data_IF_377482446952
#
_entry.id   IF_377482446952
#
_cell.length_a   1.000
_cell.length_b   1.000
_cell.length_c   1.000
_cell.angle_alpha   90.00
_cell.angle_beta   90.00
_cell.angle_gamma   90.00
#
_symmetry.space_group_name_H-M   'P 1'
#
loop_
_entity.id
_entity.type
_entity.pdbx_description
1 polymer ?
#
# COMPACT_ATOMS: atom_id res chain seq x y z
N UNK A 1 -9.96 2.40 -23.76
CA UNK A 1 -9.70 3.07 -22.20
C UNK A 1 -8.12 4.06 -21.65
N UNK A 2 -8.53 5.27 -21.67
CA UNK A 2 -7.28 6.41 -21.45
C UNK A 2 -7.06 6.27 -20.25
N UNK A 3 -5.79 5.69 -19.77
CA UNK A 3 -5.31 5.90 -18.56
C UNK A 3 -4.81 7.36 -18.68
N UNK A 4 -5.33 7.97 -17.43
CA UNK A 4 -5.33 9.36 -17.53
C UNK A 4 -4.05 9.08 -15.99
N UNK A 5 -3.10 9.33 -16.46
CA UNK A 5 -1.81 9.65 -15.30
C UNK A 5 -1.68 11.04 -15.10
N UNK A 6 -1.99 11.42 -14.06
CA UNK A 6 -1.83 12.50 -13.65
C UNK A 6 -0.60 12.64 -13.03
N UNK A 7 -0.01 13.73 -13.71
CA UNK A 7 1.54 14.54 -12.86
C UNK A 7 1.83 14.09 -11.39
N UNK A 8 2.39 13.60 -11.04
CA UNK A 8 3.24 13.89 -9.45
C UNK A 8 3.25 14.80 -9.36
N UNK A 9 2.69 16.22 -8.87
CA UNK A 9 3.27 17.03 -8.64
C UNK A 9 4.69 17.09 -7.59
N UNK A 10 5.41 17.76 -7.84
CA UNK A 10 6.41 17.85 -6.27
C UNK A 10 6.05 19.42 -5.37
N UNK A 11 5.02 18.39 -4.13
CA UNK A 11 5.49 19.50 -3.07
C UNK A 11 5.75 19.25 -1.99
N UNK A 12 7.02 20.10 -1.82
CA UNK A 12 8.06 20.49 -0.28
C UNK A 12 7.00 21.14 0.43
N UNK A 13 6.01 20.45 1.70
CA UNK A 13 5.59 21.33 2.52
C UNK A 13 6.07 20.20 4.02
N UNK A 14 6.07 20.75 4.62
CA UNK A 14 6.64 20.40 6.53
C UNK A 14 5.53 19.69 7.06
N UNK A 15 5.33 18.09 6.83
CA UNK A 15 4.74 17.65 7.65
C UNK A 15 4.91 16.33 7.05
N UNK A 16 4.77 15.63 7.41
CA UNK A 16 5.18 13.83 7.64
C UNK A 16 4.19 12.87 6.76
N UNK A 17 3.56 13.03 5.74
CA UNK A 17 2.41 12.49 5.29
C UNK A 17 2.73 11.49 4.50
N UNK A 18 4.00 10.47 5.13
CA UNK A 18 4.32 9.08 4.05
C UNK A 18 2.90 7.88 4.24
N UNK A 19 3.22 7.48 3.39
CA UNK A 19 1.77 6.65 2.49
C UNK A 19 2.57 5.40 2.36
N UNK A 20 1.43 4.36 2.85
CA UNK A 20 1.61 3.40 2.47
C UNK A 20 1.02 2.98 1.36
N UNK A 21 1.50 2.24 0.36
CA UNK A 21 0.64 2.47 -0.89
C UNK A 21 0.14 1.01 -1.44
N UNK A 22 -1.21 0.70 -1.44
CA UNK A 22 -1.74 -0.76 -1.16
C UNK A 22 -2.44 -0.85 -2.87
N UNK A 23 -1.68 -2.13 -3.46
CA UNK A 23 -2.36 -2.72 -4.49
C UNK A 23 -3.07 -4.23 -4.74
N UNK A 24 -3.71 -4.45 -5.03
CA UNK A 24 -3.88 -5.65 -5.44
C UNK A 24 -5.51 -6.02 -5.26
N UNK A 25 -5.84 -7.00 -5.82
CA UNK A 25 -7.62 -7.81 -6.13
C UNK A 25 -7.85 -9.01 -4.78
N UNK A 26 -7.07 -8.91 -4.15
CA UNK A 26 -7.10 -10.03 -2.84
C UNK A 26 -7.43 -9.37 -2.10
N UNK A 27 -8.45 -9.77 -0.92
CA UNK A 27 -8.81 -9.51 0.57
C UNK A 27 -8.23 -9.39 1.54
N UNK A 28 -7.67 -8.52 2.10
CA UNK A 28 -6.22 -7.95 3.40
C UNK A 28 -6.54 -8.82 4.66
N UNK A 29 -6.07 -9.75 4.66
CA UNK A 29 -5.97 -10.64 6.48
C UNK A 29 -4.61 -10.36 6.55
N UNK A 30 -4.41 -10.45 7.82
CA UNK A 30 -3.08 -10.13 8.55
C UNK A 30 -2.16 -11.20 8.29
N UNK A 31 -2.28 -12.21 8.32
CA UNK A 31 -1.61 -13.49 7.62
C UNK A 31 -1.25 -13.61 6.43
N UNK A 32 -2.02 -12.39 5.40
CA UNK A 32 -1.77 -12.74 4.13
C UNK A 32 -0.26 -12.09 3.59
N UNK A 33 0.67 -13.13 3.01
CA UNK A 33 1.64 -12.73 2.02
C UNK A 33 1.94 -11.97 1.32
N UNK A 34 2.27 -10.44 1.43
CA UNK A 34 2.64 -9.31 0.03
C UNK A 34 4.09 -9.30 0.39
N UNK A 35 4.24 -8.61 -1.03
CA UNK A 35 5.23 -8.08 -1.47
C UNK A 35 5.31 -6.28 -1.30
N UNK A 36 6.86 -5.66 -0.53
CA UNK A 36 6.47 -5.17 0.42
C UNK A 36 8.45 -4.17 -0.92
N UNK A 37 7.70 -3.21 -1.91
CA UNK A 37 8.74 -2.48 -2.68
C UNK A 37 8.73 -1.24 -2.08
N UNK A 38 10.27 -0.90 -1.77
CA UNK A 38 11.16 0.12 -1.18
C UNK A 38 12.32 0.65 -2.22
N UNK A 39 12.36 1.79 -2.50
CA UNK A 39 13.10 2.29 -3.14
C UNK A 39 14.12 3.37 -1.84
N UNK A 40 15.10 3.61 -2.34
CA UNK A 40 15.78 4.51 -1.31
C UNK A 40 15.83 5.70 -0.63
N UNK A 41 15.99 6.40 0.81
CA UNK A 41 15.31 7.18 1.40
C UNK A 41 14.40 8.39 0.75
N UNK A 42 12.82 8.47 0.86
CA UNK A 42 12.16 9.42 0.35
C UNK A 42 11.22 8.89 -0.17
N UNK A 43 11.27 7.52 -0.95
CA UNK A 43 9.81 6.64 -1.89
C UNK A 43 8.60 6.06 -0.75
N UNK A 44 7.32 6.69 -0.79
CA UNK A 44 6.84 5.85 -0.33
C UNK A 44 6.50 4.27 -0.32
N UNK A 45 6.92 3.69 0.91
CA UNK A 45 7.11 1.73 0.38
C UNK A 45 5.47 1.13 -0.62
N UNK A 46 5.77 0.62 -1.73
CA UNK A 46 4.71 -0.09 -2.07
C UNK A 46 4.11 -0.91 -1.70
N UNK A 47 3.33 -1.79 -1.16
CA UNK A 47 2.29 -3.32 -1.13
C UNK A 47 1.68 -3.76 -2.36
N UNK A 48 1.34 -4.94 -2.82
CA UNK A 48 1.30 -5.46 -3.57
C UNK A 48 0.44 -6.76 -2.40
N UNK A 49 -0.43 -7.45 -3.02
CA UNK A 49 -0.55 -8.74 -2.51
C UNK A 49 0.10 -9.59 -3.97
N UNK A 50 -0.59 -10.86 -3.78
CA UNK A 50 -0.27 -12.20 -5.11
C UNK A 50 -1.08 -12.38 -6.06
N UNK A 51 -2.38 -11.14 -5.76
CA UNK A 51 -3.06 -10.84 -7.23
C UNK A 51 -2.57 -10.24 -8.69
N UNK A 52 -3.39 -10.84 -9.56
CA UNK A 52 -2.79 -10.30 -10.73
C UNK A 52 -2.29 -8.80 -11.20
N UNK A 53 -3.29 -8.19 -10.60
CA UNK A 53 -3.29 -6.57 -10.43
C UNK A 53 -1.55 -6.10 -9.14
N UNK A 54 -1.73 -7.27 -8.53
CA UNK A 54 -0.69 -6.97 -7.03
C UNK A 54 0.82 -6.84 -7.82
N UNK A 55 0.76 -8.02 -8.71
CA UNK A 55 2.10 -8.91 -9.36
C UNK A 55 2.23 -7.75 -10.83
N UNK A 56 1.13 -7.26 -11.17
CA UNK A 56 1.34 -6.47 -12.54
C UNK A 56 2.35 -5.09 -11.87
N UNK A 57 1.83 -4.45 -10.57
CA UNK A 57 1.79 -3.43 -9.86
C UNK A 57 3.40 -3.33 -9.72
N UNK A 58 3.41 -4.75 -8.89
CA UNK A 58 5.14 -4.80 -7.96
C UNK A 58 6.07 -4.94 -9.52
N UNK A 59 5.62 -5.54 -10.44
CA UNK A 59 6.39 -5.79 -11.92
C UNK A 59 6.95 -4.30 -12.55
N UNK A 60 6.11 -3.46 -12.30
CA UNK A 60 6.78 -2.14 -12.72
C UNK A 60 7.56 -1.25 -11.33
N UNK A 61 7.44 -1.45 -10.56
CA UNK A 61 8.38 -0.62 -9.73
C UNK A 61 9.44 -1.61 -9.49
N UNK A 62 9.60 -2.90 -9.72
CA UNK A 62 11.03 -3.57 -9.55
C UNK A 62 11.89 -2.57 -11.06
N UNK A 63 10.91 -2.83 -12.08
CA UNK A 63 11.74 -2.44 -13.66
C UNK A 63 11.88 -0.60 -13.23
N UNK A 64 11.57 -0.07 -11.88
CA UNK A 64 11.85 1.16 -11.74
C UNK A 64 13.12 1.50 -10.41
N UNK A 65 13.30 0.00 -9.98
CA UNK A 65 14.37 0.15 -9.19
C UNK A 65 14.04 -0.07 -7.84
N UNK A 66 13.18 -0.44 -7.74
CA UNK A 66 12.27 -0.89 -6.08
C UNK A 66 12.89 -2.72 -5.93
N UNK A 67 13.78 -2.63 -4.91
CA UNK A 67 13.38 -3.74 -4.47
C UNK A 67 12.56 -4.71 -3.60
N UNK A 68 12.04 -5.67 -3.29
CA UNK A 68 11.40 -6.14 -2.85
C UNK A 68 11.50 -7.52 -1.68
N UNK A 69 10.90 -7.44 -0.89
CA UNK A 69 10.86 -7.97 0.23
C UNK A 69 9.21 -8.95 0.63
N UNK A 70 9.13 -9.75 0.94
CA UNK A 70 8.14 -10.75 1.54
C UNK A 70 8.06 -10.15 2.74
N UNK A 71 6.39 -10.14 2.90
CA UNK A 71 6.10 -10.35 4.70
C UNK A 71 5.21 -10.64 4.87
N UNK A 72 4.44 -10.86 5.77
CA UNK A 72 2.71 -10.85 6.36
C UNK A 72 2.33 -9.46 6.09
N UNK A 73 0.85 -8.93 6.16
CA UNK A 73 0.42 -8.12 6.27
C UNK A 73 0.30 -7.15 7.70
N UNK A 74 0.52 -8.53 8.33
CA UNK A 74 0.94 -7.90 9.88
C UNK A 74 2.54 -7.15 9.92
N UNK A 75 3.36 -8.04 9.71
CA UNK A 75 4.23 -7.28 9.67
C UNK A 75 4.76 -5.87 9.36
N UNK A 76 4.03 -5.80 7.65
CA UNK A 76 4.35 -4.56 7.35
C UNK A 76 3.07 -3.43 8.08
N UNK A 77 2.15 -3.43 8.49
CA UNK A 77 1.46 -2.36 9.14
C UNK A 77 2.00 -2.47 9.87
N UNK A 78 2.89 -3.06 11.03
CA UNK A 78 3.62 -2.71 12.51
C UNK A 78 4.54 -2.06 11.83
N UNK A 79 5.52 -2.13 10.71
CA UNK A 79 6.91 -1.24 10.52
C UNK A 79 6.56 -0.36 9.95
N UNK A 80 5.23 0.33 9.71
CA UNK A 80 4.97 1.47 8.99
C UNK A 80 3.68 2.11 9.62
N UNK A 81 3.22 1.59 10.82
CA UNK A 81 2.38 1.75 11.71
C UNK A 81 1.89 3.54 11.34
N UNK A 82 2.72 4.27 11.50
CA UNK A 82 2.42 5.57 11.10
C UNK A 82 1.81 6.30 10.55
N UNK A 83 2.40 5.75 9.34
CA UNK A 83 1.77 5.68 7.48
C UNK A 83 0.49 5.29 7.37
N UNK A 84 0.29 6.84 6.21
CA UNK A 84 -1.51 6.83 5.58
C UNK A 84 -1.49 5.45 5.06
N UNK A 85 -2.62 4.58 5.03
CA UNK A 85 -2.81 4.09 4.29
C UNK A 85 -3.24 4.57 3.15
N UNK A 86 -3.13 4.17 1.58
CA UNK A 86 -3.89 4.83 0.57
C UNK A 86 -3.79 3.57 -0.71
N UNK A 87 -4.78 3.62 -1.39
CA UNK A 87 -5.46 2.34 -2.31
C UNK A 87 -6.13 2.83 -3.68
N UNK A 88 -6.20 2.76 -4.84
CA UNK A 88 -6.53 3.62 -5.64
C UNK A 88 -7.78 2.01 -6.49
N UNK A 89 -8.57 2.25 -7.13
CA UNK A 89 -9.26 1.61 -7.72
C UNK A 89 -8.71 0.09 -8.19
N UNK A 90 -9.03 -0.37 -6.88
CA UNK A 90 -8.78 -2.14 -6.83
C UNK A 90 -9.59 -2.47 -5.94
N UNK A 91 -9.91 -3.86 -5.09
CA UNK A 91 -10.65 -4.39 -4.31
C UNK A 91 -10.00 -3.98 -2.77
N UNK A 92 -8.59 -4.18 -2.67
CA UNK A 92 -8.28 -3.08 -1.47
C UNK A 92 -8.77 -2.36 -1.00
N UNK A 93 -8.77 -1.33 -1.98
CA UNK A 93 -9.50 0.14 -2.28
C UNK A 93 -10.78 0.10 -1.56
N UNK A 94 -11.58 -0.76 -2.15
CA UNK A 94 -13.13 -0.56 -2.09
C UNK A 94 -12.93 -1.52 0.01
N UNK A 95 -12.52 -2.38 0.31
CA UNK A 95 -12.01 -3.09 1.36
C UNK A 95 -11.83 -2.03 2.68
N UNK A 96 -10.63 -0.96 2.06
CA UNK A 96 -10.27 0.10 3.31
C UNK A 96 -11.52 1.36 3.33
N UNK A 97 -12.59 1.42 2.20
CA UNK A 97 -13.58 1.97 2.48
C UNK A 97 -14.74 1.69 3.36
N UNK A 98 -14.88 0.39 3.33
CA UNK A 98 -16.05 0.02 3.94
C UNK A 98 -15.32 -0.56 5.46
N UNK A 99 -14.45 -0.40 5.59
CA UNK A 99 -13.78 -0.19 6.40
C UNK A 99 -13.48 0.76 7.46
N UNK A 100 -13.77 1.99 6.97
CA UNK A 100 -13.34 3.14 7.15
C UNK A 100 -12.31 3.59 7.89
N UNK A 101 -11.09 2.72 7.25
CA UNK A 101 -10.01 3.36 7.45
C UNK A 101 -9.31 3.98 5.56
N UNK A 102 -9.49 4.36 4.72
CA UNK A 102 -8.62 5.37 4.14
C UNK A 102 -8.33 6.20 4.29
N UNK A 103 -7.09 6.61 4.02
CA UNK A 103 -6.04 7.44 4.43
C UNK A 103 -6.35 7.79 6.04
N UNK A 104 -6.03 6.36 6.87
CA UNK A 104 -6.26 6.71 8.27
C UNK A 104 -4.66 6.08 7.97
N UNK A 105 -4.36 6.04 9.24
CA UNK A 105 -2.62 4.89 9.86
C UNK A 105 -2.86 3.38 9.16
N UNK A 106 -1.94 3.06 9.37
CA UNK A 106 -1.35 1.59 9.13
C UNK A 106 -1.95 0.73 10.69
N UNK A 107 -1.81 1.40 11.62
CA UNK A 107 -2.31 0.94 13.02
C UNK A 107 -3.24 1.12 13.04
N UNK A 108 -4.47 2.05 12.39
CA UNK A 108 -5.85 2.05 12.62
C UNK A 108 -5.84 0.76 11.55
N UNK A 109 -6.16 0.10 10.50
CA UNK A 109 -6.31 -1.02 9.93
C UNK A 109 -6.01 -1.95 10.34
N UNK A 110 -4.79 -2.05 10.61
CA UNK A 110 -4.50 -3.62 11.25
C UNK A 110 -5.45 -3.53 12.34
N UNK A 111 -5.79 -2.53 13.55
CA UNK A 111 -7.17 -2.69 14.99
C UNK A 111 -7.90 -3.52 14.38
N UNK A 112 -8.57 -2.85 13.00
CA UNK A 112 -9.89 -3.52 12.12
C UNK A 112 -9.64 -4.42 11.82
N UNK A 113 -9.09 -4.81 11.22
CA UNK A 113 -8.60 -6.36 11.04
C UNK A 113 -8.69 -7.30 11.71
N UNK A 114 -8.10 -6.81 13.18
CA UNK A 114 -7.62 -8.14 14.16
C UNK A 114 -9.11 -8.31 14.92
N UNK A 115 -10.11 -7.31 14.45
CA UNK A 115 -11.64 -7.39 15.00
C UNK A 115 -12.82 -7.83 13.85
N UNK A 116 -11.94 -7.93 12.97
CA UNK A 116 -12.84 -8.51 11.86
C UNK A 116 -13.15 -10.32 11.85
#
# INVERSE_FOLDING_TARGET
MNYYYHEIKPFWVIGLDRRLLMFGDGQLWLDEVVFVLTRDEGDDPVICDASECGMYMASKHVKAGFRVKRATLKEVLDTYADYEVEAWNNLIARQLKDLGVMKKTAKELMQKLEVS
#
